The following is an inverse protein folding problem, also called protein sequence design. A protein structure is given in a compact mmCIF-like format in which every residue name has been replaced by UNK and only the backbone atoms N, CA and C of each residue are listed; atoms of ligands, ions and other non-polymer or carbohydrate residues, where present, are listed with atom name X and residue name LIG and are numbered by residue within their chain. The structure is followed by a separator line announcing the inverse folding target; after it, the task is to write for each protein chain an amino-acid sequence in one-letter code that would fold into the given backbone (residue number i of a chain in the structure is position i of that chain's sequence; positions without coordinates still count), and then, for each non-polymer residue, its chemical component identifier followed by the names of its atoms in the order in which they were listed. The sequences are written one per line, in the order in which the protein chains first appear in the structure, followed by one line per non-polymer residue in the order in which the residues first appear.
data_IF_488356320455
#
_entry.id   IF_488356320455
#
_cell.length_a   1.000
_cell.length_b   1.000
_cell.length_c   1.000
_cell.angle_alpha   90.00
_cell.angle_beta   90.00
_cell.angle_gamma   90.00
#
_symmetry.space_group_name_H-M   'P 1'
#
loop_
_entity.id
_entity.type
_entity.pdbx_description
1 polymer ?
#
# COMPACT_ATOMS: atom_id res chain seq x y z
N UNK A 1 -34.47 10.18 2.44
CA UNK A 1 -33.70 10.54 1.10
C UNK A 1 -32.29 9.20 1.85
N UNK A 2 -31.55 8.51 1.60
CA UNK A 2 -30.84 7.81 1.97
C UNK A 2 -29.31 9.25 1.68
N UNK A 3 -28.72 9.57 2.61
CA UNK A 3 -27.56 10.05 2.84
C UNK A 3 -26.24 9.04 1.79
N UNK A 4 -26.08 9.73 0.55
CA UNK A 4 -25.13 8.90 0.01
C UNK A 4 -23.71 9.18 0.97
N UNK A 5 -23.63 8.02 1.39
CA UNK A 5 -22.47 8.16 2.00
C UNK A 5 -21.39 8.46 1.42
N UNK A 6 -20.85 9.23 1.29
CA UNK A 6 -19.30 10.08 0.85
C UNK A 6 -18.25 8.35 1.20
N UNK A 7 -17.95 7.87 -0.03
CA UNK A 7 -17.49 6.59 0.41
C UNK A 7 -15.65 7.38 -0.09
N UNK A 8 -15.26 7.62 1.60
CA UNK A 8 -13.76 8.35 1.75
C UNK A 8 -12.56 7.74 1.01
N UNK A 9 -11.96 7.94 1.27
CA UNK A 9 -10.27 7.28 0.94
C UNK A 9 -10.36 6.59 2.69
N UNK A 10 -9.85 5.19 2.42
CA UNK A 10 -9.40 4.35 3.73
C UNK A 10 -7.89 4.49 3.63
N UNK A 11 -7.49 4.34 3.03
CA UNK A 11 -5.64 4.28 2.85
C UNK A 11 -5.39 4.90 1.40
N UNK A 12 -4.13 5.75 1.62
CA UNK A 12 -3.66 6.15 0.56
C UNK A 12 -2.11 5.75 0.71
N UNK A 13 -1.64 5.21 -0.35
CA UNK A 13 0.02 4.15 -0.56
C UNK A 13 1.38 5.23 -1.48
N UNK A 14 1.62 5.26 -0.95
CA UNK A 14 2.81 6.28 -1.61
C UNK A 14 3.83 4.82 -2.27
N UNK A 15 4.17 4.60 -3.25
CA UNK A 15 4.96 3.42 -3.46
C UNK A 15 6.08 4.07 -3.99
N UNK A 16 7.27 3.09 -3.89
CA UNK A 16 8.39 2.82 -4.85
C UNK A 16 8.63 3.12 -6.53
N UNK A 17 7.87 2.51 -6.90
CA UNK A 17 8.40 1.84 -8.57
C UNK A 17 7.22 0.84 -8.69
N UNK A 18 6.98 0.63 -10.20
CA UNK A 18 6.50 0.06 -10.75
C UNK A 18 5.66 -1.39 -10.52
N UNK A 19 6.85 -2.20 -9.31
CA UNK A 19 5.99 -3.44 -8.83
C UNK A 19 5.29 -3.22 -7.93
N UNK A 20 5.46 -2.26 -7.09
CA UNK A 20 4.65 -1.74 -6.26
C UNK A 20 3.38 -1.32 -6.35
N UNK A 21 3.42 -0.32 -7.18
CA UNK A 21 2.02 0.28 -7.94
C UNK A 21 1.17 -1.48 -8.64
N UNK A 22 2.05 -2.27 -9.08
CA UNK A 22 1.18 -3.17 -9.89
C UNK A 22 0.44 -3.94 -8.69
N UNK A 23 1.27 -4.23 -7.74
CA UNK A 23 1.01 -4.82 -6.66
C UNK A 23 -0.19 -4.36 -5.69
N UNK A 24 0.07 -3.08 -5.08
CA UNK A 24 -1.29 -2.44 -4.64
C UNK A 24 -2.32 -2.40 -5.69
N UNK A 25 -2.38 -2.29 -6.49
CA UNK A 25 -3.45 -2.04 -7.26
C UNK A 25 -4.40 -3.41 -7.63
N UNK A 26 -3.38 -4.55 -7.61
CA UNK A 26 -3.98 -6.09 -7.23
C UNK A 26 -4.70 -5.76 -5.80
N UNK A 27 -4.36 -5.79 -4.72
CA UNK A 27 -4.52 -5.88 -3.58
C UNK A 27 -5.99 -4.75 -3.68
N UNK A 28 -6.16 -3.68 -3.68
CA UNK A 28 -7.85 -2.95 -3.47
C UNK A 28 -8.22 -3.43 -4.60
N UNK A 29 -8.14 -3.59 -6.10
CA UNK A 29 -9.16 -3.55 -6.88
C UNK A 29 -9.85 -5.09 -6.66
N UNK A 30 -9.19 -6.05 -6.13
CA UNK A 30 -9.72 -7.28 -5.91
C UNK A 30 -10.33 -7.45 -4.73
N UNK A 31 -9.99 -6.34 -3.79
CA UNK A 31 -10.59 -6.58 -2.38
C UNK A 31 -11.54 -5.03 -2.22
N UNK A 32 -11.94 -4.25 -3.75
CA UNK A 32 -12.86 -3.44 -3.74
C UNK A 32 -12.95 -2.04 -2.60
N UNK A 33 -11.58 -1.81 -2.51
CA UNK A 33 -11.08 -0.84 -1.04
C UNK A 33 -11.36 0.42 -2.49
N UNK A 34 -11.71 1.62 -1.82
CA UNK A 34 -11.20 2.81 -1.73
C UNK A 34 -9.65 3.46 -1.42
N UNK A 35 -8.69 2.81 -2.15
CA UNK A 35 -7.82 3.11 -1.67
C UNK A 35 -6.70 4.30 -3.09
N UNK A 36 -6.08 5.10 -2.86
CA UNK A 36 -5.03 6.02 -3.28
C UNK A 36 -3.65 5.74 -3.77
N UNK A 37 -3.57 5.48 -4.67
CA UNK A 37 -2.11 5.29 -4.94
C UNK A 37 -1.22 6.37 -5.59
N UNK A 38 -0.49 6.78 -4.79
CA UNK A 38 0.86 8.32 -5.30
C UNK A 38 1.96 7.39 -5.41
N UNK A 39 1.86 8.04 -7.07
CA UNK A 39 3.29 6.91 -7.46
C UNK A 39 3.52 8.31 -7.98
N UNK A 40 5.22 8.36 -8.52
CA UNK A 40 5.60 9.07 -9.78
C UNK A 40 5.37 8.49 -11.70
N UNK A 41 5.12 9.42 -12.06
CA UNK A 41 4.68 9.00 -13.42
C UNK A 41 3.44 7.91 -13.59
N UNK A 42 2.85 7.42 -12.46
CA UNK A 42 2.03 6.11 -12.30
C UNK A 42 3.19 4.99 -12.59
N UNK A 43 4.77 4.88 -11.58
CA UNK A 43 5.32 4.15 -11.08
C UNK A 43 6.40 3.74 -12.04
N UNK A 44 6.18 4.70 -13.48
CA UNK A 44 7.28 4.83 -14.58
C UNK A 44 8.35 5.31 -13.67
N UNK A 45 8.53 6.03 -13.20
CA UNK A 45 9.47 6.72 -12.30
C UNK A 45 9.83 5.96 -10.68
N UNK A 46 10.85 6.16 -10.17
CA UNK A 46 10.89 5.80 -8.91
C UNK A 46 11.09 6.99 -7.86
N UNK A 47 10.37 7.10 -6.56
CA UNK A 47 10.12 7.30 -5.00
C UNK A 47 11.46 7.12 -4.36
N UNK A 48 12.25 7.57 -4.01
CA UNK A 48 13.35 6.59 -3.29
C UNK A 48 13.50 6.96 -1.66
N UNK A 49 13.55 6.38 -0.73
CA UNK A 49 14.01 6.75 0.61
C UNK A 49 14.80 7.90 0.90
N UNK A 50 15.97 8.37 0.25
CA UNK A 50 16.73 9.33 0.21
C UNK A 50 16.15 10.59 0.26
N UNK A 51 14.78 10.72 -1.10
CA UNK A 51 13.96 11.92 -2.07
C UNK A 51 13.16 11.46 -0.59
N UNK A 52 12.46 10.60 -0.01
CA UNK A 52 11.13 10.68 0.41
C UNK A 52 10.95 11.84 1.32
N UNK A 53 12.07 12.81 1.91
CA UNK A 53 11.50 13.95 2.90
C UNK A 53 11.00 14.88 2.00
N UNK A 54 11.94 15.33 0.83
CA UNK A 54 11.66 16.17 -0.19
C UNK A 54 10.39 15.77 -0.81
N UNK A 55 9.93 14.74 -1.10
CA UNK A 55 8.56 14.77 -1.37
C UNK A 55 7.68 14.44 -0.90
N UNK A 56 7.82 14.38 0.74
CA UNK A 56 6.53 14.95 1.24
C UNK A 56 6.43 16.26 1.45
N UNK A 57 7.36 17.09 1.41
CA UNK A 57 7.65 19.07 1.37
C UNK A 57 6.53 19.59 0.81
N UNK A 58 5.89 18.62 -0.29
CA UNK A 58 4.86 19.34 -1.61
C UNK A 58 3.47 19.45 -0.86
N UNK A 59 2.93 20.82 -1.80
CA UNK A 59 1.85 21.04 -1.03
C UNK A 59 0.76 20.65 -0.56
N UNK A 60 0.44 19.50 -1.21
CA UNK A 60 -0.86 18.11 -0.41
C UNK A 60 -0.35 17.09 0.39
N UNK A 61 0.96 17.54 1.40
CA UNK A 61 1.19 17.03 2.08
C UNK A 61 1.52 18.02 3.47
N UNK A 62 1.66 18.78 2.97
CA UNK A 62 1.84 20.35 4.17
C UNK A 62 0.88 20.33 5.39
N UNK A 63 -0.49 20.04 5.46
CA UNK A 63 -1.42 20.27 6.48
C UNK A 63 -2.19 18.93 6.45
N UNK A 64 -2.91 18.73 6.90
CA UNK A 64 -4.21 17.62 7.30
C UNK A 64 -5.10 17.64 6.66
N UNK A 65 -5.33 18.74 6.52
CA UNK A 65 -6.70 19.23 5.62
C UNK A 65 -6.07 19.43 4.18
N UNK A 66 -5.31 20.06 3.34
CA UNK A 66 -4.83 20.02 2.16
C UNK A 66 -4.97 18.62 1.85
N UNK A 67 -4.36 17.79 2.62
CA UNK A 67 -3.65 16.33 1.85
C UNK A 67 -5.62 15.59 2.37
N UNK A 68 -6.45 15.95 3.07
CA UNK A 68 -7.43 15.37 3.18
C UNK A 68 -8.73 15.71 1.68
N UNK A 69 -8.26 17.14 1.53
CA UNK A 69 -8.94 17.74 0.62
C UNK A 69 -8.33 16.61 -1.29
N UNK A 70 -6.98 16.45 -1.55
CA UNK A 70 -6.08 16.24 -2.27
C UNK A 70 -7.04 14.87 -2.70
N UNK A 71 -6.68 13.84 -1.67
CA UNK A 71 -7.30 12.27 -1.67
C UNK A 71 -8.33 11.83 -1.22
N UNK A 72 -9.52 12.92 -0.85
CA UNK A 72 -10.93 12.77 -0.63
C UNK A 72 -10.99 11.87 0.59
N UNK A 73 -10.43 12.31 1.82
CA UNK A 73 -9.80 11.63 2.90
C UNK A 73 -10.54 12.55 4.26
N UNK A 74 -11.76 11.55 4.68
CA UNK A 74 -12.62 12.38 6.02
C UNK A 74 -11.67 13.09 6.67
N UNK A 75 -11.85 13.87 6.81
CA UNK A 75 -11.49 15.22 7.85
C UNK A 75 -12.36 15.90 8.89
N UNK A 76 -12.07 15.36 10.17
CA UNK A 76 -12.44 15.92 11.63
C UNK A 76 -12.19 17.07 11.80
N UNK A 77 -13.47 18.08 11.11
CA UNK A 77 -12.81 19.60 11.59
C UNK A 77 -12.94 20.28 13.48
N UNK A 78 -13.23 19.03 14.24
CA UNK A 78 -13.42 19.09 15.88
C UNK A 78 -12.22 18.84 16.43
N UNK A 79 -11.58 17.78 16.15
CA UNK A 79 -10.33 17.07 15.98
C UNK A 79 -9.38 17.41 15.58
N UNK A 80 -9.18 18.17 14.24
CA UNK A 80 -8.52 18.55 13.08
C UNK A 80 -7.90 17.24 12.61
N UNK A 81 -8.22 16.20 12.82
CA UNK A 81 -7.59 14.80 12.40
C UNK A 81 -8.12 13.81 11.07
N UNK A 82 -7.88 13.05 10.59
CA UNK A 82 -8.02 12.28 9.31
C UNK A 82 -8.99 11.16 10.27
N UNK A 83 -10.15 11.07 9.96
CA UNK A 83 -10.56 9.57 10.62
C UNK A 83 -10.81 8.27 9.47
N UNK A 84 -10.06 7.17 10.56
CA UNK A 84 -10.62 6.21 10.02
C UNK A 84 -9.74 5.84 8.56
N UNK A 85 -8.34 6.35 8.56
CA UNK A 85 -7.56 6.42 7.84
C UNK A 85 -5.72 6.11 8.14
N UNK A 86 -5.31 5.52 7.05
CA UNK A 86 -3.63 5.50 7.34
C UNK A 86 -2.79 5.29 5.64
N UNK A 87 -1.84 6.25 5.93
CA UNK A 87 -1.08 6.58 4.82
C UNK A 87 0.05 5.13 4.74
N UNK A 88 -0.19 4.74 4.02
CA UNK A 88 1.46 3.26 3.74
C UNK A 88 2.31 4.31 2.79
N UNK A 89 3.57 4.27 3.17
CA UNK A 89 4.67 4.17 2.47
C UNK A 89 5.56 3.17 2.00
N UNK A 90 5.42 2.38 0.88
CA UNK A 90 6.16 1.02 0.63
C UNK A 90 7.29 1.33 0.01
N UNK A 91 8.59 1.11 0.30
CA UNK A 91 9.80 1.13 -0.31
C UNK A 91 10.81 0.14 -0.24
N UNK A 92 11.79 -0.19 -1.34
CA UNK A 92 13.00 -1.09 -1.00
C UNK A 92 13.59 -0.24 -0.27
N UNK A 93 14.52 -1.06 -0.04
CA UNK A 93 16.04 -0.49 1.06
C UNK A 93 17.41 -0.63 0.22
N UNK A 94 17.30 -0.96 -0.86
CA UNK A 94 18.45 -0.58 -1.55
C UNK A 94 19.10 0.43 -1.90
N UNK A 95 18.19 1.22 -1.95
CA UNK A 95 18.77 2.87 -2.66
C UNK A 95 19.36 3.73 -1.42
N UNK A 96 19.39 3.23 -0.07
CA UNK A 96 19.73 4.24 1.05
C UNK A 96 20.39 3.66 1.85
N UNK A 97 21.29 4.03 2.54
CA UNK A 97 22.42 3.93 3.63
C UNK A 97 21.76 3.44 5.17
N UNK A 98 22.42 2.12 5.58
CA UNK A 98 21.66 2.05 7.01
C UNK A 98 21.36 2.96 7.96
N UNK A 99 21.51 3.93 7.99
CA UNK A 99 20.97 4.80 9.11
C UNK A 99 20.14 5.32 8.71
N UNK A 100 19.87 6.16 7.14
CA UNK A 100 18.03 6.20 6.94
C UNK A 100 17.51 5.06 7.00
N UNK A 101 18.24 4.22 6.03
CA UNK A 101 17.16 2.11 6.75
C UNK A 101 16.20 2.48 8.02
N UNK A 102 17.47 2.49 8.62
CA UNK A 102 16.99 2.51 10.16
C UNK A 102 15.81 3.36 10.39
N UNK A 103 16.19 4.56 10.08
CA UNK A 103 15.07 5.83 10.52
C UNK A 103 13.58 5.57 9.58
N UNK A 104 14.33 4.94 8.30
CA UNK A 104 13.02 4.96 7.40
C UNK A 104 11.73 3.59 8.16
N UNK A 105 12.45 2.53 8.45
CA UNK A 105 11.55 1.61 9.01
C UNK A 105 11.37 1.91 10.77
N UNK A 106 11.70 2.88 11.92
CA UNK A 106 10.97 2.87 12.52
C UNK A 106 10.24 3.89 12.44
N UNK A 107 10.17 4.82 11.65
CA UNK A 107 9.14 5.81 11.25
C UNK A 107 10.16 7.16 12.10
N UNK A 108 11.08 7.26 12.40
CA UNK A 108 11.38 8.32 12.61
C UNK A 108 12.20 9.30 11.57
N UNK A 109 11.73 8.84 10.33
CA UNK A 109 12.35 9.60 9.00
C UNK A 109 11.08 10.38 9.58
N UNK A 110 10.13 10.62 9.26
CA UNK A 110 8.81 10.94 9.49
C UNK A 110 8.54 12.14 10.88
N UNK A 111 9.43 12.16 11.63
CA UNK A 111 9.39 12.83 12.86
C UNK A 111 8.96 14.33 12.57
N UNK A 112 8.05 15.17 12.70
CA UNK A 112 8.01 16.59 12.95
C UNK A 112 7.05 16.95 11.91
N UNK A 113 6.55 15.70 10.67
CA UNK A 113 5.90 16.05 9.19
C UNK A 113 3.95 15.42 10.86
N UNK A 114 3.29 16.63 9.41
CA UNK A 114 1.89 16.62 10.04
C UNK A 114 0.82 15.37 9.80
N UNK A 115 1.38 14.34 9.15
CA UNK A 115 1.01 13.30 8.55
C UNK A 115 1.72 12.49 9.55
N UNK A 116 2.45 12.26 10.52
CA UNK A 116 3.15 11.44 10.91
C UNK A 116 2.38 10.28 11.82
N UNK A 117 1.89 10.56 12.63
CA UNK A 117 0.45 9.50 13.07
C UNK A 117 -0.15 8.82 12.19
N UNK A 118 -0.48 9.13 10.94
CA UNK A 118 -0.77 8.18 9.97
C UNK A 118 -0.35 7.54 9.01
N UNK A 119 1.39 7.81 8.87
CA UNK A 119 2.27 7.23 8.07
C UNK A 119 2.59 6.14 8.55
N UNK A 120 2.54 4.96 8.10
CA UNK A 120 2.91 3.20 8.32
C UNK A 120 3.77 2.94 7.03
N UNK A 121 5.12 3.09 7.64
CA UNK A 121 6.13 2.69 6.51
C UNK A 121 6.21 0.92 6.54
N UNK A 122 6.46 0.86 4.93
CA UNK A 122 6.44 -0.55 4.41
C UNK A 122 7.88 -0.71 3.85
N UNK A 123 8.38 -1.92 4.16
CA UNK A 123 9.65 -1.87 3.60
C UNK A 123 9.50 -2.98 2.85
N UNK A 124 10.52 -3.58 1.84
CA UNK A 124 11.19 -4.51 1.32
C UNK A 124 12.97 -4.47 1.91
N UNK A 125 13.43 -5.70 2.54
CA UNK A 125 15.20 -6.11 2.79
C UNK A 125 15.34 -5.79 1.36
N UNK A 126 16.39 -5.58 0.93
CA UNK A 126 16.61 -5.14 -0.46
C UNK A 126 15.50 -4.44 -1.82
N UNK A 127 14.78 -5.38 -1.93
CA UNK A 127 13.69 -4.96 -3.25
C UNK A 127 12.45 -6.13 -3.17
N UNK A 128 11.01 -5.69 -3.32
CA UNK A 128 10.06 -6.29 -3.72
C UNK A 128 10.12 -7.74 -4.16
N UNK A 129 11.36 -7.77 -5.75
CA UNK A 129 11.04 -8.66 -6.44
C UNK A 129 12.05 -10.02 -5.49
N UNK A 130 13.21 -9.37 -4.48
CA UNK A 130 13.42 -10.69 -3.69
C UNK A 130 12.60 -11.44 -2.46
N UNK A 131 11.90 -10.59 -1.96
CA UNK A 131 10.43 -10.71 -1.27
C UNK A 131 9.72 -11.70 -2.11
N UNK A 132 9.37 -11.68 -3.48
CA UNK A 132 8.38 -12.54 -3.87
C UNK A 132 9.13 -13.54 -4.92
N UNK A 133 10.15 -13.94 -4.82
CA UNK A 133 11.25 -14.98 -5.15
C UNK A 133 11.26 -16.09 -3.50
N UNK A 134 11.21 -15.11 -2.32
CA UNK A 134 11.65 -16.27 -1.21
C UNK A 134 10.14 -16.90 -0.82
N UNK A 135 9.07 -15.52 -1.21
CA UNK A 135 8.02 -16.11 -1.18
C UNK A 135 7.13 -17.28 -1.92
N UNK A 136 8.36 -17.13 -3.26
CA UNK A 136 7.83 -18.66 -3.91
C UNK A 136 6.77 -18.32 -5.00
N UNK A 137 6.33 -16.86 -5.06
CA UNK A 137 5.60 -16.23 -5.93
C UNK A 137 6.44 -16.11 -7.31
N UNK A 138 7.41 -15.65 -7.81
CA UNK A 138 8.37 -15.51 -8.48
C UNK A 138 9.41 -16.26 -8.33
N UNK A 139 9.74 -17.14 -9.78
CA UNK A 139 10.93 -17.95 -9.68
C UNK A 139 12.14 -17.34 -10.45
N UNK A 140 12.46 -16.12 -10.35
CA UNK A 140 13.56 -15.53 -10.48
C UNK A 140 13.61 -13.63 -11.13
N UNK A 141 14.45 -12.79 -10.79
CA UNK A 141 14.53 -11.75 -11.51
C UNK A 141 13.76 -11.33 -12.85
N UNK A 142 13.63 -10.54 -12.90
CA UNK A 142 13.52 -10.26 -14.90
C UNK A 142 13.73 -8.65 -14.56
N UNK A 143 13.81 -8.76 -16.41
CA UNK A 143 14.18 -7.41 -16.82
C UNK A 143 13.05 -6.02 -16.62
N UNK A 144 13.67 -5.47 -16.67
CA UNK A 144 12.30 -4.08 -16.63
C UNK A 144 11.44 -3.98 -17.63
N UNK A 145 11.85 -4.40 -18.70
CA UNK A 145 11.11 -4.24 -20.15
C UNK A 145 9.85 -5.46 -19.70
N UNK A 146 9.93 -6.54 -19.02
CA UNK A 146 9.35 -7.67 -18.97
C UNK A 146 8.32 -7.15 -17.75
N UNK A 147 8.76 -6.79 -16.72
CA UNK A 147 8.21 -6.45 -15.25
C UNK A 147 6.28 -6.02 -15.38
N UNK A 148 6.08 -5.39 -16.02
CA UNK A 148 5.02 -5.08 -16.68
C UNK A 148 4.46 -5.87 -16.95
N UNK A 149 4.11 -6.75 -18.44
CA UNK A 149 3.35 -7.91 -18.84
C UNK A 149 3.79 -9.68 -17.28
N UNK A 150 4.54 -9.42 -16.52
CA UNK A 150 4.92 -10.58 -15.83
C UNK A 150 3.95 -10.13 -14.48
N UNK A 151 4.05 -9.12 -14.36
CA UNK A 151 3.90 -8.42 -12.87
C UNK A 151 1.92 -8.77 -12.83
N UNK A 152 1.25 -8.35 -14.45
CA UNK A 152 0.21 -8.38 -14.57
C UNK A 152 -0.58 -10.19 -14.40
N UNK A 153 0.83 -10.69 -15.46
CA UNK A 153 0.17 -12.03 -14.96
C UNK A 153 0.30 -12.96 -13.69
N UNK A 154 0.83 -12.86 -12.32
CA UNK A 154 1.51 -12.94 -11.12
C UNK A 154 0.15 -12.34 -10.20
N UNK A 155 -0.36 -11.08 -10.60
CA UNK A 155 -1.21 -10.04 -9.88
C UNK A 155 -2.27 -9.85 -11.08
N UNK A 156 -3.06 -11.16 -11.32
CA UNK A 156 -4.37 -10.76 -12.35
C UNK A 156 -5.66 -9.64 -11.61
N UNK A 157 -6.02 -8.47 -12.04
CA UNK A 157 -7.28 -7.94 -11.50
C UNK A 157 -8.26 -8.43 -12.02
N UNK A 158 -9.25 -8.39 -11.23
CA UNK A 158 -10.55 -8.64 -11.56
C UNK A 158 -11.17 -7.12 -11.12
N UNK A 159 -11.74 -6.52 -12.20
CA UNK A 159 -12.49 -5.54 -12.13
C UNK A 159 -14.63 -6.14 -12.07
N UNK A 160 -15.27 -7.13 -11.87
CA UNK A 160 -16.10 -8.20 -11.95
C UNK A 160 -16.35 -7.72 -10.52
N UNK A 161 -17.77 -8.41 -9.86
CA UNK A 161 -18.61 -7.83 -8.63
C UNK A 161 -17.11 -8.90 -8.06
N UNK A 162 -17.32 -8.24 -6.48
CA UNK A 162 -16.41 -8.41 -5.31
C UNK A 162 -16.99 -9.85 -5.24
N UNK A 163 -15.96 -10.69 -5.42
CA UNK A 163 -15.82 -12.46 -5.17
C UNK A 163 -15.17 -13.14 -4.20
N UNK A 164 -15.71 -14.52 -3.70
CA UNK A 164 -14.66 -15.26 -2.72
C UNK A 164 -13.24 -15.07 -3.13
N UNK A 165 -13.44 -15.91 -4.86
CA UNK A 165 -12.17 -15.82 -5.24
C UNK A 165 -11.33 -15.40 -5.37
N UNK A 166 -11.97 -13.73 -5.80
CA UNK A 166 -11.18 -12.33 -5.90
C UNK A 166 -10.30 -12.26 -4.53
N UNK A 167 -10.76 -12.52 -3.19
CA UNK A 167 -10.39 -12.31 -1.84
C UNK A 167 -9.87 -13.32 -1.63
N UNK A 168 -9.89 -14.78 -1.97
CA UNK A 168 -9.07 -15.54 -1.89
C UNK A 168 -7.54 -15.89 -2.74
N UNK A 169 -7.83 -14.91 -3.52
CA UNK A 169 -6.26 -14.65 -4.27
C UNK A 169 -5.16 -14.30 -3.50
N UNK A 170 -5.98 -12.54 -2.71
CA UNK A 170 -5.27 -11.91 -1.97
C UNK A 170 -4.91 -12.78 -0.71
N UNK A 171 -5.64 -13.77 0.25
CA UNK A 171 -5.73 -14.45 0.85
C UNK A 171 -4.62 -15.50 0.46
N UNK A 172 -4.50 -15.65 -0.22
CA UNK A 172 -2.88 -16.47 -0.94
C UNK A 172 -1.99 -15.81 -1.13
N UNK A 173 -2.23 -14.65 -1.50
CA UNK A 173 -0.37 -13.63 -1.33
C UNK A 173 -0.13 -13.46 -0.13
N UNK A 174 -0.81 -13.39 0.82
CA UNK A 174 -1.02 -12.99 2.19
C UNK A 174 -0.39 -14.19 2.80
N UNK A 175 -0.29 -15.10 2.74
CA UNK A 175 -0.21 -16.60 3.35
C UNK A 175 1.40 -16.77 2.76
N UNK A 176 1.77 -16.12 1.38
CA UNK A 176 2.93 -16.66 0.71
C UNK A 176 3.85 -15.81 1.57
N UNK A 177 3.58 -14.75 2.03
CA UNK A 177 4.93 -13.67 2.54
C UNK A 177 5.02 -13.59 3.69
N UNK A 178 3.93 -14.32 4.24
CA UNK A 178 3.50 -15.09 6.07
C UNK A 178 5.07 -15.37 6.48
N UNK A 179 5.66 -15.11 7.62
CA UNK A 179 6.55 -14.76 7.98
C UNK A 179 8.04 -14.80 7.28
N UNK A 180 7.73 -13.91 6.31
CA UNK A 180 9.07 -13.24 5.52
C UNK A 180 9.53 -12.28 6.38
N UNK A 181 10.30 -12.61 6.92
CA UNK A 181 11.61 -11.23 7.66
C UNK A 181 11.78 -10.22 6.66
N UNK A 182 11.74 -10.58 5.38
CA UNK A 182 12.97 -9.21 4.83
C UNK A 182 11.93 -8.38 4.51
N UNK A 183 10.17 -8.36 5.11
CA UNK A 183 9.54 -7.06 4.69
C UNK A 183 8.04 -7.50 5.73
N UNK A 184 7.87 -6.33 5.76
CA UNK A 184 6.07 -6.07 6.63
C UNK A 184 5.14 -5.86 6.15
N UNK A 185 5.05 -6.08 4.73
CA UNK A 185 4.01 -5.97 3.57
C UNK A 185 2.66 -6.70 4.14
N UNK A 186 2.74 -7.35 5.13
CA UNK A 186 1.16 -8.47 5.65
C UNK A 186 0.43 -7.17 6.56
N UNK A 187 1.45 -6.33 6.99
CA UNK A 187 0.60 -5.06 7.51
C UNK A 187 0.10 -4.36 6.80
N UNK A 188 -0.03 -3.95 5.71
CA UNK A 188 -0.50 -3.20 4.90
C UNK A 188 -1.52 -4.13 4.03
N UNK A 189 -1.48 -5.55 3.72
CA UNK A 189 -2.58 -6.18 3.45
C UNK A 189 -3.67 -6.97 4.43
N UNK A 190 -2.87 -6.69 5.49
CA UNK A 190 -4.33 -7.11 7.25
C UNK A 190 -4.95 -5.78 7.29
N UNK A 191 -4.57 -4.68 6.75
CA UNK A 191 -4.98 -3.73 7.01
C UNK A 191 -6.10 -3.43 6.03
N UNK A 192 -5.98 -3.68 4.70
CA UNK A 192 -6.58 -3.81 3.67
C UNK A 192 -7.99 -5.02 4.32
N UNK A 193 -8.03 -5.81 4.30
CA UNK A 193 -8.89 -6.75 4.75
C UNK A 193 -10.19 -6.01 5.83
N UNK A 194 -9.15 -5.69 7.09
CA UNK A 194 -9.72 -4.98 8.21
C UNK A 194 -10.87 -3.66 7.55
N UNK A 195 -10.07 -3.67 6.24
CA UNK A 195 -11.63 -2.27 5.45
C UNK A 195 -12.61 -2.44 4.68
N UNK A 196 -12.29 -3.93 5.07
CA UNK A 196 -13.56 -4.78 3.47
C UNK A 196 -14.96 -4.35 4.39
N UNK A 197 -16.12 -4.26 3.61
CA UNK A 197 -17.22 -4.22 4.12
C UNK A 197 -17.69 -5.91 4.40
N UNK A 198 -18.41 -6.50 5.69
CA UNK A 198 -18.60 -7.49 6.18
C UNK A 198 -17.34 -8.14 6.31
N UNK A 199 -16.11 -8.05 7.08
CA UNK A 199 -14.93 -8.88 7.13
C UNK A 199 -15.46 -10.23 7.29
N UNK A 200 -16.00 -10.41 8.36
CA UNK A 200 -16.88 -11.55 9.07
C UNK A 200 -17.14 -12.98 8.03
N UNK A 201 -18.05 -11.80 7.42
CA UNK A 201 -19.14 -12.75 6.39
C UNK A 201 -17.73 -13.37 5.02
N UNK A 202 -16.82 -12.90 5.18
CA UNK A 202 -15.91 -13.57 4.47
C UNK A 202 -15.28 -14.65 4.79
N UNK A 203 -14.69 -14.46 6.13
CA UNK A 203 -14.37 -15.75 7.14
C UNK A 203 -15.11 -16.94 6.70
N UNK A 204 -16.24 -16.60 7.35
CA UNK A 204 -17.47 -17.94 7.57
C UNK A 204 -17.46 -18.26 5.89
N UNK A 205 -17.16 -17.93 4.99
CA UNK A 205 -17.11 -18.80 3.88
C UNK A 205 -15.90 -19.18 3.41
N UNK A 206 -15.26 -19.03 3.63
CA UNK A 206 -13.62 -19.99 3.73
C UNK A 206 -13.06 -21.02 3.77
N UNK A 207 -13.89 -21.20 5.01
CA UNK A 207 -14.10 -22.61 5.73
C UNK A 207 -14.64 -23.90 5.62
N UNK A 208 -15.32 -23.57 4.79
CA UNK A 208 -15.88 -24.98 3.72
C UNK A 208 -15.67 -25.66 2.65
#
# INVERSE_FOLDING_TARGET
MPHNALNYTKCAVIVHGKSEFVLVKYIYTNLHLPVKIIAKDKGRGSIQINGLSEYLRKKQFRTLKEFANEYSVEYDRKTKGLKNFKLFIIMDTDDCDEITKSKYISGELFEGHPLKEYIVPVYNISNLEDVMIKAGIMVKRISDAQKGSYYTKIFPINTGPLSVDTVNQVRTFAKKIEGITETNMLTFVEYCFQQMPGEKLWEERGEK
#
